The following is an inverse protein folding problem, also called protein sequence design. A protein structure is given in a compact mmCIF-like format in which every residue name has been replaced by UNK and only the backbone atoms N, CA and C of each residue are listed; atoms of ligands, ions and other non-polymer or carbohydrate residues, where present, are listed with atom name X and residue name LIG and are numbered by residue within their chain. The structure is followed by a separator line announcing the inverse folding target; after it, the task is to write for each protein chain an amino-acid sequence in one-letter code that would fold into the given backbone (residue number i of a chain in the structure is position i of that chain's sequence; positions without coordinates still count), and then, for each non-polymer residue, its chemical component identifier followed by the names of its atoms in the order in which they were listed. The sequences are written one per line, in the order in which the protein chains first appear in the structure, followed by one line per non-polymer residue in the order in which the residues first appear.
data_IF_056872380879
#
_entry.id   IF_056872380879
#
_cell.length_a   1.000
_cell.length_b   1.000
_cell.length_c   1.000
_cell.angle_alpha   90.00
_cell.angle_beta   90.00
_cell.angle_gamma   90.00
#
_symmetry.space_group_name_H-M   'P 1'
#
loop_
_entity.id
_entity.type
_entity.pdbx_description
1 polymer ?
#
# COMPACT_ATOMS: atom_id res chain seq x y z
N UNK A 1 -9.21 17.80 2.29
CA UNK A 1 -7.66 16.67 2.15
C UNK A 1 -6.31 17.51 1.80
N UNK A 2 -5.78 17.45 3.22
CA UNK A 2 -4.76 18.44 3.06
C UNK A 2 -3.22 17.43 2.36
N UNK A 3 -2.77 18.24 1.30
CA UNK A 3 -1.54 17.34 0.72
C UNK A 3 -0.26 17.78 1.74
N UNK A 4 -0.23 16.71 2.37
CA UNK A 4 0.90 16.45 2.76
C UNK A 4 2.29 15.96 2.28
N UNK A 5 3.80 17.12 2.70
CA UNK A 5 4.85 17.23 1.75
C UNK A 5 5.16 15.68 1.90
N UNK A 6 6.39 15.33 1.30
CA UNK A 6 6.87 13.76 1.16
C UNK A 6 7.39 13.41 2.85
N UNK A 7 8.02 14.67 3.49
CA UNK A 7 8.17 14.19 5.16
C UNK A 7 7.06 14.07 5.96
N UNK A 8 6.38 14.43 5.21
CA UNK A 8 4.65 14.43 6.58
C UNK A 8 4.26 13.24 6.34
N UNK A 9 4.52 12.67 5.00
CA UNK A 9 3.78 11.41 4.61
C UNK A 9 5.21 9.80 5.18
N UNK A 10 6.21 10.40 5.39
CA UNK A 10 7.06 9.63 6.19
C UNK A 10 6.60 9.65 7.72
N UNK A 11 6.13 11.18 8.29
CA UNK A 11 6.63 11.14 9.79
C UNK A 11 5.10 10.49 9.79
N UNK A 12 4.08 10.57 9.03
CA UNK A 12 2.98 9.35 9.20
C UNK A 12 2.87 8.20 9.33
N UNK A 13 3.72 7.92 8.12
CA UNK A 13 4.20 6.25 8.55
C UNK A 13 4.67 5.95 9.64
N UNK A 14 5.63 6.39 10.06
CA UNK A 14 6.37 5.91 10.91
C UNK A 14 5.44 5.98 12.54
N UNK A 15 4.41 6.89 12.41
CA UNK A 15 3.60 6.93 13.84
C UNK A 15 2.53 5.79 13.41
N UNK A 16 2.28 5.57 12.21
CA UNK A 16 1.34 4.22 12.42
C UNK A 16 2.02 2.89 11.92
N UNK A 17 3.11 2.95 11.96
CA UNK A 17 4.54 1.42 12.13
C UNK A 17 4.34 1.43 13.45
N UNK A 18 4.73 2.71 14.28
CA UNK A 18 4.99 2.51 15.96
C UNK A 18 3.81 1.90 16.70
N UNK A 19 2.30 2.45 15.95
CA UNK A 19 1.02 1.25 16.45
C UNK A 19 0.71 0.06 15.92
N UNK A 20 1.48 -0.65 15.06
CA UNK A 20 1.58 -1.97 15.01
C UNK A 20 0.78 -2.40 13.74
N UNK A 21 -0.03 -1.18 13.33
CA UNK A 21 -0.72 -1.53 12.51
C UNK A 21 -1.52 0.12 11.14
N UNK A 22 -2.02 0.25 10.46
CA UNK A 22 -2.12 0.99 9.76
C UNK A 22 -2.72 1.07 8.30
N UNK A 23 -2.84 2.43 8.01
CA UNK A 23 -4.04 2.48 6.33
C UNK A 23 -3.29 3.85 6.08
N UNK A 24 -2.59 3.66 4.95
CA UNK A 24 -2.51 5.56 3.93
C UNK A 24 -2.79 5.13 3.05
N UNK A 25 -3.11 6.63 2.24
CA UNK A 25 -3.55 6.77 0.84
C UNK A 25 -2.52 7.69 0.17
N UNK A 26 -1.99 7.35 -1.23
CA UNK A 26 -1.21 8.65 -1.62
C UNK A 26 -1.77 8.54 -2.94
N UNK A 27 -1.60 9.66 -3.77
CA UNK A 27 -2.27 10.22 -4.74
C UNK A 27 -1.37 11.44 -5.23
N UNK A 28 -1.56 11.96 -6.76
CA UNK A 28 -1.01 12.66 -7.37
C UNK A 28 -1.43 14.44 -7.17
N UNK A 29 -1.67 14.97 -8.44
CA UNK A 29 -2.44 16.06 -8.52
C UNK A 29 -4.03 15.53 -8.85
N UNK A 30 -4.27 14.63 -9.60
CA UNK A 30 -5.33 13.96 -9.85
C UNK A 30 -6.33 13.03 -9.10
N UNK A 31 -7.47 12.78 -9.44
CA UNK A 31 -8.34 11.68 -8.69
C UNK A 31 -7.78 10.07 -8.74
N UNK A 32 -7.00 9.93 -9.71
CA UNK A 32 -6.50 8.48 -9.94
C UNK A 32 -4.77 8.71 -10.20
N UNK A 33 -3.88 7.54 -10.29
CA UNK A 33 -4.02 6.67 -9.72
C UNK A 33 -4.20 7.08 -8.04
N UNK A 34 -4.81 6.22 -7.28
CA UNK A 34 -4.51 6.09 -5.69
C UNK A 34 -3.30 5.03 -5.28
N UNK A 35 -2.29 4.95 -4.97
CA UNK A 35 -1.73 3.78 -4.12
C UNK A 35 -2.27 3.92 -2.48
N UNK A 36 -2.87 2.65 -2.23
CA UNK A 36 -2.89 2.65 -0.92
C UNK A 36 -2.19 1.53 -0.41
N UNK A 37 -1.72 1.90 1.21
CA UNK A 37 -1.12 0.97 1.93
C UNK A 37 -1.46 0.52 3.02
N UNK A 38 -2.07 -0.62 3.25
CA UNK A 38 -2.64 -1.33 4.56
C UNK A 38 -1.35 -2.54 5.52
N UNK A 39 -1.67 -2.26 6.54
CA UNK A 39 -0.60 -3.46 7.50
C UNK A 39 -1.04 -3.82 8.81
N UNK A 40 -0.63 -4.86 9.11
CA UNK A 40 -1.04 -4.97 10.40
C UNK A 40 0.70 -5.95 10.93
N UNK A 41 1.00 -5.54 11.56
CA UNK A 41 2.69 -6.24 12.31
C UNK A 41 3.49 -5.78 11.03
N UNK A 42 4.30 -6.86 10.52
CA UNK A 42 4.88 -6.89 9.23
C UNK A 42 4.20 -7.34 7.82
N UNK A 43 3.33 -8.07 8.61
CA UNK A 43 2.27 -7.97 7.21
C UNK A 43 1.69 -6.49 6.27
N UNK A 44 1.78 -6.49 5.02
CA UNK A 44 1.14 -5.37 4.28
C UNK A 44 0.89 -5.40 3.12
N UNK A 45 -0.47 -5.03 2.41
CA UNK A 45 -1.19 -5.33 1.19
C UNK A 45 -0.46 -3.74 0.52
N UNK A 46 -0.63 -3.89 -1.13
CA UNK A 46 -0.86 -2.72 -1.46
C UNK A 46 -1.71 -2.52 -2.54
N UNK A 47 -2.81 -1.82 -2.77
CA UNK A 47 -3.36 -1.60 -3.61
C UNK A 47 -3.60 0.17 -4.43
N UNK A 48 -3.73 -0.50 -6.37
CA UNK A 48 -3.41 0.92 -6.70
C UNK A 48 -5.29 0.70 -7.30
N UNK A 49 -6.00 1.51 -7.29
CA UNK A 49 -6.95 2.16 -7.75
C UNK A 49 -6.56 3.05 -8.96
N UNK A 50 -6.58 2.37 -10.34
CA UNK A 50 -6.27 3.22 -11.86
C UNK A 50 -7.51 4.24 -12.04
N UNK A 51 -8.95 3.96 -11.47
CA UNK A 51 -9.96 4.74 -11.57
C UNK A 51 -11.14 4.18 -10.48
N UNK A 52 -12.44 4.73 -11.05
CA UNK A 52 -13.43 4.22 -9.54
C UNK A 52 -14.01 2.69 -9.86
N UNK A 53 -13.83 2.51 -10.30
CA UNK A 53 -14.01 0.74 -10.58
C UNK A 53 -12.92 -0.14 -10.82
N UNK A 54 -11.36 -0.10 -11.13
CA UNK A 54 -10.45 -0.50 -11.50
C UNK A 54 -9.47 -0.85 -9.82
N UNK A 55 -9.59 -1.73 -9.00
CA UNK A 55 -8.64 -2.33 -8.05
C UNK A 55 -7.77 -3.38 -8.35
N UNK A 56 -6.49 -3.27 -8.62
CA UNK A 56 -5.42 -4.16 -8.00
C UNK A 56 -4.66 -4.32 -6.85
N UNK A 57 -4.12 -5.31 -6.76
CA UNK A 57 -3.29 -5.62 -5.64
C UNK A 57 -1.94 -5.70 -6.21
N UNK A 58 -1.00 -5.46 -5.67
CA UNK A 58 -0.18 -5.75 -5.81
C UNK A 58 0.68 -6.94 -5.70
N UNK A 59 1.53 -8.11 -6.13
CA UNK A 59 1.65 -9.67 -6.40
C UNK A 59 2.86 -9.82 -5.43
N UNK A 60 2.93 -10.46 -4.39
CA UNK A 60 4.23 -10.72 -4.26
C UNK A 60 5.36 -11.37 -4.59
N UNK A 61 6.48 -10.36 -4.87
CA UNK A 61 7.54 -11.42 -5.81
C UNK A 61 8.17 -12.92 -4.98
N UNK A 62 7.83 -13.07 -3.68
CA UNK A 62 7.84 -14.41 -2.78
C UNK A 62 6.56 -14.26 -1.98
N UNK A 63 5.94 -15.10 -2.31
CA UNK A 63 4.51 -15.64 -1.47
C UNK A 63 4.89 -15.45 0.36
N UNK A 64 4.28 -15.03 0.69
CA UNK A 64 4.03 -15.15 2.11
C UNK A 64 3.95 -16.57 3.09
N UNK A 65 4.63 -16.74 4.16
CA UNK A 65 4.27 -18.41 4.21
C UNK A 65 2.79 -18.40 5.00
N UNK A 66 1.76 -17.43 4.99
CA UNK A 66 0.61 -17.67 5.20
C UNK A 66 0.29 -16.45 5.16
N UNK A 67 -1.49 -16.74 4.55
CA UNK A 67 -2.64 -15.45 4.61
C UNK A 67 -2.31 -14.41 5.48
N UNK A 68 -2.57 -13.24 5.59
CA UNK A 68 -2.67 -12.31 6.58
C UNK A 68 -3.62 -11.19 6.58
N UNK A 69 -4.08 -10.79 8.12
CA UNK A 69 -5.65 -9.96 7.80
C UNK A 69 -4.97 -8.47 8.46
N UNK A 70 -4.74 -7.34 7.66
CA UNK A 70 -4.64 -6.34 6.87
C UNK A 70 -5.42 -5.62 7.51
N UNK A 71 -5.57 -3.73 7.78
CA UNK A 71 -6.12 -2.94 7.70
C UNK A 71 -6.64 -2.06 6.66
N UNK A 72 -7.60 -2.33 6.06
CA UNK A 72 -8.13 -1.06 4.82
C UNK A 72 -9.11 -0.20 5.30
N UNK A 73 -8.78 1.10 5.23
CA UNK A 73 -10.22 1.78 5.79
C UNK A 73 -10.56 1.62 7.09
N UNK A 74 -10.07 1.01 8.06
CA UNK A 74 -9.89 1.20 9.67
C UNK A 74 -10.64 -0.44 9.60
N UNK A 75 -11.24 -0.97 8.32
CA UNK A 75 -11.87 -2.66 8.76
C UNK A 75 -10.55 -3.73 8.81
N UNK A 76 -10.35 -4.99 9.00
CA UNK A 76 -9.74 -5.67 8.71
C UNK A 76 -9.96 -6.50 7.85
N UNK A 77 -9.05 -7.11 7.07
CA UNK A 77 -9.32 -7.97 5.52
C UNK A 77 -8.12 -9.00 5.63
N UNK A 78 -8.64 -9.99 5.85
CA UNK A 78 -7.68 -11.05 5.28
C UNK A 78 -7.38 -10.88 3.54
N UNK A 79 -6.01 -11.32 3.24
CA UNK A 79 -5.44 -11.31 2.03
C UNK A 79 -4.94 -12.75 2.01
N UNK A 80 -4.61 -13.15 1.04
CA UNK A 80 -3.43 -14.53 0.64
C UNK A 80 -2.34 -14.45 0.44
N UNK A 81 -1.71 -15.39 0.83
CA UNK A 81 0.16 -15.27 1.12
C UNK A 81 0.75 -14.43 -0.85
N UNK A 82 -0.32 -14.73 -1.45
CA UNK A 82 0.69 -14.51 -2.97
C UNK A 82 0.34 -12.83 -3.25
N UNK A 83 -0.71 -11.96 -2.04
CA UNK A 83 -0.51 -10.37 -2.55
C UNK A 83 0.19 -9.87 -0.76
N UNK A 84 0.09 -10.75 0.31
CA UNK A 84 1.57 -9.97 1.42
C UNK A 84 2.66 -10.30 1.41
N UNK A 85 3.20 -8.71 1.34
CA UNK A 85 4.22 -8.33 1.20
C UNK A 85 4.87 -8.10 2.60
N UNK A 86 5.88 -7.59 2.90
CA UNK A 86 6.85 -7.40 3.88
C UNK A 86 6.55 -6.05 3.94
N UNK A 87 6.32 -5.42 5.18
CA UNK A 87 5.87 -3.75 5.37
C UNK A 87 6.95 -2.96 5.04
N UNK A 88 8.40 -3.11 5.27
CA UNK A 88 9.43 -2.66 4.73
C UNK A 88 9.61 -2.49 2.80
N UNK A 89 9.40 -3.55 1.97
CA UNK A 89 8.92 -3.41 0.51
C UNK A 89 7.97 -2.83 0.62
N UNK A 90 6.96 -3.43 0.99
CA UNK A 90 5.57 -2.57 0.84
C UNK A 90 5.79 -0.56 0.80
N UNK A 91 6.16 -0.22 1.70
CA UNK A 91 6.51 0.95 2.07
C UNK A 91 8.04 1.37 0.88
N UNK A 92 8.62 0.78 0.06
CA UNK A 92 9.23 1.18 -0.72
C UNK A 92 8.40 1.24 -2.03
N UNK A 93 8.05 0.59 -1.94
CA UNK A 93 6.93 0.69 -3.21
C UNK A 93 5.91 2.05 -3.40
N UNK A 94 5.35 2.88 -2.02
CA UNK A 94 5.15 4.15 -1.57
C UNK A 94 6.03 4.91 -2.23
N UNK A 95 7.22 4.76 -1.54
CA UNK A 95 8.48 5.71 -1.47
C UNK A 95 8.64 5.90 -3.56
N UNK A 96 8.80 4.79 -4.04
CA UNK A 96 9.33 4.44 -5.65
C UNK A 96 7.73 5.53 -6.34
N UNK A 97 6.88 5.39 -5.89
CA UNK A 97 5.54 5.93 -6.71
C UNK A 97 5.30 7.32 -5.88
N UNK A 98 5.73 8.00 -5.14
CA UNK A 98 5.59 9.23 -4.57
C UNK A 98 6.69 9.97 -5.50
N UNK A 99 7.97 9.10 -5.75
CA UNK A 99 8.97 9.86 -6.18
C UNK A 99 8.38 9.76 -7.70
N UNK A 100 8.30 8.91 -8.75
CA UNK A 100 8.04 8.56 -9.98
C UNK A 100 6.50 9.10 -10.89
N UNK A 101 5.84 8.70 -9.75
CA UNK A 101 4.44 8.31 -10.25
C UNK A 101 3.88 6.93 -11.21
N UNK A 102 4.95 6.78 -11.10
CA UNK A 102 4.86 5.08 -11.60
C UNK A 102 4.44 3.49 -10.92
N UNK A 103 3.44 3.29 -10.93
CA UNK A 103 2.71 2.48 -10.28
C UNK A 103 3.68 0.59 -10.98
N UNK A 104 3.79 0.72 -12.19
CA UNK A 104 4.18 -0.47 -13.25
C UNK A 104 5.66 -0.64 -12.52
N UNK A 105 6.37 0.34 -12.12
CA UNK A 105 7.80 -0.60 -10.87
C UNK A 105 7.86 -0.98 -10.50
N UNK A 106 6.61 -1.14 -9.35
CA UNK A 106 6.18 -1.73 -8.00
C UNK A 106 6.41 -3.69 -8.44
N UNK A 107 5.95 -3.89 -9.65
CA UNK A 107 5.78 -5.20 -9.68
C UNK A 107 4.41 -5.95 -10.54
N UNK A 108 4.26 -6.91 -11.10
CA UNK A 108 2.96 -7.41 -11.03
C UNK A 108 2.16 -7.09 -10.42
N UNK A 109 1.22 -6.54 -10.79
CA UNK A 109 -0.71 -6.36 -10.20
C UNK A 109 -1.13 -7.20 -10.52
N UNK A 110 -2.25 -7.57 -9.87
CA UNK A 110 -3.32 -8.40 -9.97
C UNK A 110 -4.86 -7.60 -10.09
N UNK A 111 -5.93 -7.38 -10.90
CA UNK A 111 -6.95 -6.95 -10.91
C UNK A 111 -7.81 -7.69 -10.08
N UNK A 112 -8.85 -7.07 -9.28
CA UNK A 112 -9.58 -8.31 -9.25
C UNK A 112 -11.31 -8.31 -9.41
#
# INVERSE_FOLDING_TARGET
MERSDVAGLVERFEELRAQGCGYLEVRGDGAFPVLTLGFTGSAAVVQLMADEDAVSLLAADEPADADAEVLVLDDPVEFTADVVLDLERAWQVIEEYVRTGDAGRAGEWREL
#
